data_IF_712691735431
#
_entry.id   IF_712691735431
#
_cell.length_a   1.000
_cell.length_b   1.000
_cell.length_c   1.000
_cell.angle_alpha   90.00
_cell.angle_beta   90.00
_cell.angle_gamma   90.00
#
_symmetry.space_group_name_H-M   'P 1'
#
loop_
_entity.id
_entity.type
_entity.pdbx_description
1 polymer ?
#
# COMPACT_ATOMS: atom_id res chain seq x y z
N UNK A 1 12.12 -11.15 17.40
CA UNK A 1 12.22 -10.66 16.05
C UNK A 1 12.22 -8.70 16.45
N UNK A 2 13.06 -7.99 15.85
CA UNK A 2 13.24 -6.58 15.62
C UNK A 2 11.77 -6.15 15.21
N UNK A 3 10.87 -5.01 16.38
CA UNK A 3 9.88 -4.27 16.33
C UNK A 3 9.79 -3.78 14.77
N UNK A 4 11.22 -3.11 14.43
CA UNK A 4 11.07 -3.07 13.25
C UNK A 4 10.80 -3.53 11.80
N UNK A 5 11.01 -4.86 12.30
CA UNK A 5 10.98 -5.80 10.90
C UNK A 5 9.46 -6.27 11.18
N UNK A 6 9.12 -6.46 12.13
CA UNK A 6 7.46 -6.84 12.25
C UNK A 6 6.64 -6.09 12.03
N UNK A 7 6.67 -4.42 11.93
CA UNK A 7 6.23 -3.42 11.29
C UNK A 7 6.17 -3.19 9.91
N UNK A 8 7.55 -3.80 8.78
CA UNK A 8 7.47 -4.37 7.85
C UNK A 8 6.59 -5.56 7.16
N UNK A 9 6.86 -6.42 7.82
CA UNK A 9 6.52 -7.95 7.72
C UNK A 9 4.71 -7.18 7.32
N UNK A 10 3.82 -6.44 8.06
CA UNK A 10 2.50 -6.66 8.23
C UNK A 10 2.19 -5.48 6.99
N UNK A 11 3.19 -4.82 6.61
CA UNK A 11 3.02 -3.70 5.45
C UNK A 11 3.23 -4.19 4.97
N UNK A 12 3.99 -5.11 4.03
CA UNK A 12 4.27 -5.86 2.71
C UNK A 12 2.77 -6.84 2.70
N UNK A 13 2.62 -7.42 3.68
CA UNK A 13 1.36 -8.74 4.08
C UNK A 13 0.57 -8.21 3.40
N UNK A 14 -0.23 -7.21 4.30
CA UNK A 14 -1.40 -6.07 3.64
C UNK A 14 -1.28 -5.82 2.19
N UNK A 15 0.04 -5.67 1.25
CA UNK A 15 0.06 -4.88 0.03
C UNK A 15 -0.49 -6.17 -0.50
N UNK A 16 0.12 -7.30 -0.35
CA UNK A 16 0.32 -8.86 -1.26
C UNK A 16 -1.20 -9.29 -1.04
N UNK A 17 -1.33 -9.22 0.02
CA UNK A 17 -3.40 -9.75 0.17
C UNK A 17 -4.16 -9.32 -0.07
N UNK A 18 -4.25 -7.83 -0.34
CA UNK A 18 -5.32 -7.04 -1.35
C UNK A 18 -5.19 -7.65 -2.57
N UNK A 19 -3.98 -7.90 -3.05
CA UNK A 19 -4.12 -8.34 -4.30
C UNK A 19 -5.12 -9.74 -4.54
N UNK A 20 -4.76 -10.46 -3.99
CA UNK A 20 -5.49 -11.97 -3.21
C UNK A 20 -6.89 -11.30 -2.97
N UNK A 21 -7.01 -10.72 -2.24
CA UNK A 21 -8.36 -9.98 -1.60
C UNK A 21 -9.88 -9.55 -3.09
N UNK A 22 -8.95 -8.84 -3.84
CA UNK A 22 -9.45 -8.25 -5.08
C UNK A 22 -9.82 -9.59 -5.42
N UNK A 23 -9.28 -10.10 -5.83
CA UNK A 23 -9.76 -11.23 -6.65
C UNK A 23 -10.92 -12.03 -6.61
N UNK A 24 -10.87 -12.70 -4.61
CA UNK A 24 -11.84 -12.86 -4.01
C UNK A 24 -13.21 -12.42 -4.49
N UNK A 25 -13.22 -10.79 -3.98
CA UNK A 25 -14.37 -9.65 -3.76
C UNK A 25 -14.65 -10.07 -4.98
N UNK A 26 -13.50 -9.73 -5.97
CA UNK A 26 -14.41 -9.51 -7.65
C UNK A 26 -15.43 -11.17 -8.06
N UNK A 27 -14.18 -11.88 -7.32
CA UNK A 27 -15.68 -13.37 -7.90
C UNK A 27 -16.86 -13.43 -7.27
N UNK A 28 -16.69 -13.07 -5.75
CA UNK A 28 -17.78 -13.20 -5.16
C UNK A 28 -18.93 -12.28 -5.76
N UNK A 29 -18.93 -10.84 -5.94
CA UNK A 29 -19.14 -9.62 -6.75
C UNK A 29 -20.09 -10.03 -8.10
N UNK A 30 -18.85 -10.92 -8.73
CA UNK A 30 -19.90 -10.99 -9.96
C UNK A 30 -20.53 -12.45 -9.97
N UNK A 31 -20.74 -13.20 -9.41
CA UNK A 31 -21.47 -14.58 -9.29
C UNK A 31 -22.63 -13.81 -8.91
N UNK A 32 -22.74 -13.17 -7.77
CA UNK A 32 -23.83 -12.60 -7.13
C UNK A 32 -24.81 -11.94 -8.21
N UNK A 33 -23.90 -10.90 -9.45
CA UNK A 33 -24.90 -9.76 -10.02
C UNK A 33 -25.18 -10.77 -11.42
N UNK A 34 -24.26 -11.71 -11.68
CA UNK A 34 -24.48 -12.25 -12.90
C UNK A 34 -25.52 -13.89 -13.14
N UNK A 35 -25.81 -13.94 -11.63
CA UNK A 35 -26.22 -15.87 -11.36
C UNK A 35 -24.97 -16.95 -12.40
N UNK A 36 -23.80 -16.68 -12.41
CA UNK A 36 -23.15 -17.56 -12.77
C UNK A 36 -23.31 -17.48 -14.34
N UNK A 37 -23.09 -16.35 -15.20
CA UNK A 37 -23.48 -16.17 -16.57
C UNK A 37 -21.54 -15.73 -17.07
N UNK A 38 -21.23 -17.63 -17.85
CA UNK A 38 -19.83 -17.22 -17.80
C UNK A 38 -19.40 -15.92 -18.56
N UNK A 39 -20.01 -15.19 -19.44
CA UNK A 39 -19.45 -14.12 -20.05
C UNK A 39 -19.00 -13.20 -18.86
N UNK A 40 -19.64 -12.84 -17.66
CA UNK A 40 -18.96 -12.12 -16.28
C UNK A 40 -17.83 -12.89 -15.72
N UNK A 41 -17.98 -14.15 -15.81
CA UNK A 41 -17.24 -15.12 -14.99
C UNK A 41 -16.52 -16.47 -15.32
N UNK A 42 -15.27 -15.98 -16.38
CA UNK A 42 -14.84 -17.19 -16.83
C UNK A 42 -14.07 -18.33 -15.98
N UNK A 43 -14.39 -19.15 -15.64
CA UNK A 43 -14.43 -20.59 -14.73
C UNK A 43 -12.83 -21.37 -15.14
N UNK A 44 -12.97 -21.50 -16.72
CA UNK A 44 -11.85 -22.48 -17.02
C UNK A 44 -10.52 -21.72 -16.96
N UNK A 45 -10.12 -20.59 -17.01
CA UNK A 45 -9.26 -19.45 -17.28
C UNK A 45 -8.61 -18.71 -15.99
N UNK A 46 -9.71 -18.97 -14.57
CA UNK A 46 -9.57 -18.20 -13.56
C UNK A 46 -7.88 -19.06 -12.68
N UNK A 47 -7.72 -19.71 -12.68
CA UNK A 47 -6.15 -20.33 -12.39
C UNK A 47 -5.30 -19.75 -13.02
N UNK A 48 -5.22 -19.82 -14.23
CA UNK A 48 -3.99 -18.59 -15.14
C UNK A 48 -3.77 -17.40 -14.45
N UNK A 49 -5.28 -16.74 -14.17
CA UNK A 49 -5.36 -15.50 -14.20
C UNK A 49 -5.01 -14.93 -12.75
N UNK A 50 -5.54 -16.14 -11.80
CA UNK A 50 -5.07 -15.87 -10.35
C UNK A 50 -3.39 -15.75 -10.08
N UNK A 51 -2.62 -16.97 -11.01
CA UNK A 51 -1.40 -17.10 -11.23
C UNK A 51 -0.76 -15.67 -11.24
N UNK A 52 -1.42 -14.82 -12.54
CA UNK A 52 -0.53 -13.55 -13.19
C UNK A 52 -0.43 -12.77 -11.90
N UNK A 53 -1.84 -12.53 -11.34
CA UNK A 53 -2.69 -11.54 -10.51
C UNK A 53 -1.91 -11.58 -9.64
N UNK A 54 -1.54 -12.46 -8.87
CA UNK A 54 -1.07 -12.55 -7.91
C UNK A 54 0.81 -12.45 -8.16
N UNK A 55 1.13 -13.06 -9.17
CA UNK A 55 2.69 -12.26 -9.57
C UNK A 55 3.16 -11.08 -9.58
N UNK A 56 1.95 -10.02 -10.22
CA UNK A 56 1.99 -8.52 -10.67
C UNK A 56 2.06 -7.90 -9.24
N UNK A 57 1.26 -8.60 -8.45
CA UNK A 57 0.79 -8.64 -7.10
C UNK A 57 2.10 -8.36 -6.04
N UNK A 58 3.35 -9.64 -6.23
CA UNK A 58 4.55 -10.09 -5.47
C UNK A 58 5.48 -8.79 -6.47
N UNK A 59 5.79 -8.65 -7.73
CA UNK A 59 6.19 -7.86 -8.64
C UNK A 59 5.95 -5.93 -7.73
N UNK A 60 4.82 -5.68 -7.31
CA UNK A 60 4.24 -4.73 -6.92
C UNK A 60 4.83 -4.36 -5.76
N UNK A 61 4.49 -5.87 -4.74
CA UNK A 61 5.20 -5.20 -3.39
C UNK A 61 6.87 -5.41 -2.98
N UNK A 62 7.66 -5.87 -4.14
CA UNK A 62 8.88 -5.66 -4.50
C UNK A 62 9.58 -4.37 -4.97
N UNK A 63 8.73 -4.09 -5.96
CA UNK A 63 8.87 -2.40 -6.26
C UNK A 63 8.43 -1.62 -5.64
N UNK A 64 7.98 -1.54 -4.64
CA UNK A 64 7.58 -0.50 -3.14
C UNK A 64 8.74 -1.34 -2.26
N UNK A 65 9.13 -2.28 -2.17
CA UNK A 65 10.48 -2.35 -1.07
C UNK A 65 11.93 -2.13 -1.49
N UNK A 66 11.82 -2.19 -2.74
CA UNK A 66 13.43 -1.75 -3.67
C UNK A 66 13.46 -0.26 -4.06
N UNK A 67 12.42 0.13 -4.90
CA UNK A 67 12.63 1.33 -5.11
C UNK A 67 12.06 2.57 -4.91
N UNK A 68 11.07 2.50 -4.27
CA UNK A 68 10.07 3.32 -3.41
C UNK A 68 10.30 3.46 -2.03
N UNK A 69 10.86 2.24 -1.30
CA UNK A 69 11.26 1.71 -0.11
C UNK A 69 10.19 2.43 0.86
N UNK A 70 9.19 2.04 0.38
CA UNK A 70 8.16 2.20 1.75
C UNK A 70 8.22 1.94 3.01
N UNK A 71 8.50 0.75 3.12
CA UNK A 71 8.51 -0.05 4.25
C UNK A 71 9.94 0.22 4.92
N UNK A 72 10.87 0.98 4.47
CA UNK A 72 11.75 1.41 5.11
C UNK A 72 11.35 2.99 6.01
N UNK A 73 11.42 4.17 4.74
CA UNK A 73 11.30 5.53 5.03
C UNK A 73 9.72 5.40 5.45
N UNK A 74 9.62 6.86 6.02
CA UNK A 74 8.56 7.32 6.45
C UNK A 74 8.28 8.13 5.51
N UNK A 75 7.10 8.72 4.85
CA UNK A 75 6.78 9.80 3.73
C UNK A 75 5.49 10.14 4.05
N UNK A 76 4.92 11.75 4.44
CA UNK A 76 4.17 12.39 4.29
C UNK A 76 2.83 11.68 2.98
N UNK A 77 1.69 11.20 3.77
CA UNK A 77 0.50 11.04 3.64
C UNK A 77 0.24 10.92 1.80
N UNK A 78 0.19 12.00 1.31
CA UNK A 78 -0.42 12.49 0.01
C UNK A 78 0.68 12.03 -0.98
N UNK A 79 1.85 12.19 -0.54
CA UNK A 79 3.17 11.73 -1.23
C UNK A 79 3.54 10.04 -1.41
N UNK A 80 3.20 9.32 -0.43
CA UNK A 80 3.04 7.91 -0.06
C UNK A 80 1.95 8.12 -1.02
N UNK A 81 0.23 7.95 -1.16
CA UNK A 81 -0.32 7.97 -1.88
C UNK A 81 0.01 8.32 -3.46
N UNK A 82 0.53 8.75 -3.81
CA UNK A 82 0.58 9.51 -4.81
C UNK A 82 1.28 8.37 -5.92
N UNK A 83 2.27 7.84 -5.05
CA UNK A 83 3.23 6.63 -5.25
C UNK A 83 2.91 5.27 -5.62
N UNK A 84 1.50 5.15 -4.93
CA UNK A 84 0.93 3.90 -4.85
C UNK A 84 0.48 3.97 -6.38
N UNK A 85 -0.48 4.66 -6.20
CA UNK A 85 -1.33 5.07 -7.51
C UNK A 85 -0.53 4.73 -9.29
N UNK A 86 0.51 5.22 -8.59
CA UNK A 86 1.33 5.85 -9.86
C UNK A 86 1.72 4.07 -10.31
N UNK A 87 2.74 3.40 -9.35
CA UNK A 87 2.93 2.04 -9.25
C UNK A 87 1.84 1.23 -9.86
N UNK A 88 0.64 1.19 -9.15
CA UNK A 88 -0.55 -0.05 -9.65
C UNK A 88 -0.92 0.22 -10.71
N UNK A 89 -0.90 1.80 -11.81
CA UNK A 89 -1.09 1.78 -13.04
C UNK A 89 -0.31 1.43 -14.01
N UNK A 90 0.99 1.67 -13.44
CA UNK A 90 2.32 0.74 -14.21
C UNK A 90 1.85 -1.20 -14.36
N UNK A 91 1.52 -1.42 -12.96
CA UNK A 91 1.45 -2.97 -13.01
C UNK A 91 -0.13 -3.12 -13.65
N UNK A 92 -0.68 -2.82 -13.85
CA UNK A 92 -2.24 -2.58 -14.77
C UNK A 92 -1.86 -3.02 -15.74
N UNK A 93 -0.82 -1.67 -16.95
CA UNK A 93 -0.74 -1.53 -17.83
C UNK A 93 0.22 -3.49 -18.37
N UNK A 94 0.47 -3.42 -17.74
CA UNK A 94 1.82 -4.43 -17.97
C UNK A 94 0.98 -5.81 -17.64
N UNK A 95 0.14 -5.84 -17.16
CA UNK A 95 -0.74 -6.75 -16.59
C UNK A 95 -1.86 -7.36 -17.88
N UNK A 96 -2.31 -6.09 -18.15
CA UNK A 96 -3.09 -6.33 -19.58
C UNK A 96 -2.42 -6.55 -20.78
N UNK A 97 -1.78 -6.04 -20.60
CA UNK A 97 -0.75 -7.08 -21.85
C UNK A 97 -0.11 -8.01 -21.68
N UNK A 98 0.41 -8.61 -20.72
CA UNK A 98 0.55 -9.99 -20.41
C UNK A 98 -1.02 -10.76 -20.69
N UNK A 99 -1.78 -10.40 -20.04
CA UNK A 99 -2.91 -11.41 -20.65
C UNK A 99 -3.57 -11.16 -22.01
N UNK A 100 -3.12 -9.89 -22.90
CA UNK A 100 -3.54 -9.57 -23.95
C UNK A 100 -2.91 -10.51 -25.33
N UNK A 101 -1.38 -10.55 -24.40
CA UNK A 101 -0.79 -11.78 -25.60
C UNK A 101 -0.52 -13.03 -25.31
N UNK A 102 -0.75 -13.12 -24.11
CA UNK A 102 -1.15 -14.69 -23.62
C UNK A 102 -2.54 -15.11 -24.18
N UNK A 103 -3.42 -14.78 -24.71
CA UNK A 103 -4.38 -15.12 -25.11
C UNK A 103 -5.72 -15.82 -24.16
N UNK A 104 -5.60 -15.11 -23.17
CA UNK A 104 -6.45 -15.51 -22.25
C UNK A 104 -7.98 -14.68 -22.30
N UNK A 105 -8.86 -15.36 -22.43
CA UNK A 105 -10.14 -15.31 -22.23
C UNK A 105 -10.77 -14.95 -20.68
N UNK A 106 -10.15 -13.88 -20.26
CA UNK A 106 -10.73 -13.28 -18.96
C UNK A 106 -11.59 -12.30 -19.23
N UNK A 107 -12.62 -12.11 -18.34
CA UNK A 107 -13.81 -11.03 -18.64
C UNK A 107 -13.39 -9.43 -18.35
N UNK A 108 -13.38 -8.57 -19.40
CA UNK A 108 -13.35 -7.16 -19.09
C UNK A 108 -13.97 -6.77 -17.56
N UNK A 109 -15.14 -7.12 -17.42
CA UNK A 109 -16.10 -7.08 -16.53
C UNK A 109 -15.12 -7.77 -15.08
N UNK A 110 -14.39 -8.64 -15.04
CA UNK A 110 -13.88 -9.24 -13.78
C UNK A 110 -12.39 -8.95 -13.62
N UNK A 111 -11.88 -8.60 -14.46
CA UNK A 111 -10.40 -7.98 -14.55
C UNK A 111 -10.85 -6.33 -13.99
N UNK A 112 -11.64 -5.47 -14.46
CA UNK A 112 -12.08 -4.50 -14.34
C UNK A 112 -12.09 -4.19 -13.14
N UNK A 113 -12.94 -4.85 -12.38
CA UNK A 113 -13.89 -5.11 -10.92
C UNK A 113 -12.37 -5.01 -9.77
N UNK A 114 -11.18 -6.45 -10.52
CA UNK A 114 -10.79 -6.65 -10.08
C UNK A 114 -9.71 -5.66 -9.30
N UNK A 115 -9.20 -4.90 -10.48
CA UNK A 115 -8.21 -3.93 -10.33
C UNK A 115 -9.12 -2.33 -9.90
N UNK A 116 -10.00 -2.06 -9.80
CA UNK A 116 -11.08 -0.98 -9.06
C UNK A 116 -10.81 -1.48 -7.66
N UNK A 117 -10.74 -2.69 -7.19
CA UNK A 117 -10.88 -3.04 -5.80
C UNK A 117 -9.28 -3.38 -5.44
N UNK A 118 -7.95 -3.66 -6.38
CA UNK A 118 -7.11 -3.26 -5.96
C UNK A 118 -6.32 -1.46 -5.79
N UNK A 119 -7.06 -0.85 -6.49
CA UNK A 119 -6.69 0.92 -6.46
C UNK A 119 -7.48 1.12 -5.09
N UNK A 120 -8.32 0.39 -4.40
CA UNK A 120 -9.05 0.83 -3.23
C UNK A 120 -8.14 0.02 -2.38
N UNK A 121 -8.04 -1.42 -2.02
CA UNK A 121 -7.68 -2.19 -1.10
C UNK A 121 -6.35 -1.98 -0.57
N UNK A 122 -5.39 -1.78 -1.19
CA UNK A 122 -3.68 -1.37 -1.49
C UNK A 122 -3.95 -0.20 -0.21
N UNK A 123 -4.10 1.29 -0.99
CA UNK A 123 -4.45 2.44 0.06
C UNK A 123 -4.71 2.22 1.32
N UNK A 124 -6.12 1.66 0.94
CA UNK A 124 -7.02 1.66 2.43
C UNK A 124 -6.21 0.42 3.35
N UNK A 125 -5.82 -0.69 2.85
CA UNK A 125 -5.02 -1.39 3.61
C UNK A 125 -4.17 -0.72 4.07
N UNK A 126 -3.29 -0.14 3.53
CA UNK A 126 -1.73 0.74 4.21
C UNK A 126 -2.74 1.56 5.08
N UNK A 127 -3.73 2.59 4.96
CA UNK A 127 -4.15 3.20 5.77
C UNK A 127 -4.31 2.69 7.29
N UNK A 128 -5.25 1.47 7.48
CA UNK A 128 -6.13 0.91 8.03
C UNK A 128 -4.85 0.24 9.02
N UNK A 129 -3.89 0.00 8.74
CA UNK A 129 -2.48 -1.16 9.52
C UNK A 129 -1.89 0.18 9.76
N UNK A 130 -1.42 1.23 9.14
CA UNK A 130 -0.73 2.20 9.92
C UNK A 130 -1.40 2.74 10.99
N UNK A 131 -2.74 3.23 10.75
CA UNK A 131 -3.10 3.56 12.07
C UNK A 131 -3.21 2.82 13.20
N UNK A 132 -3.64 1.42 12.97
CA UNK A 132 -3.58 0.23 13.98
C UNK A 132 -2.21 0.14 14.60
N UNK A 133 -1.30 0.09 13.57
CA UNK A 133 0.24 0.36 14.37
C UNK A 133 0.26 1.10 15.33
N UNK A 134 0.17 2.69 14.99
CA UNK A 134 0.32 3.99 15.38
C UNK A 134 -0.72 3.89 17.20
N UNK A 135 -1.87 3.38 17.18
CA UNK A 135 -2.72 3.18 17.98
C UNK A 135 -2.39 2.34 19.12
N UNK A 136 -1.76 1.22 18.56
CA UNK A 136 -0.41 0.43 19.67
C UNK A 136 0.72 0.88 19.86
N UNK A 137 1.11 1.99 19.54
CA UNK A 137 2.26 2.63 19.69
C UNK A 137 3.26 2.18 18.93
N UNK A 138 2.79 1.18 18.54
CA UNK A 138 4.25 0.35 17.57
C UNK A 138 5.00 0.88 16.48
N UNK A 139 4.20 1.74 15.63
CA UNK A 139 4.91 2.68 14.73
C UNK A 139 5.29 3.85 15.05
N UNK A 140 4.96 4.75 16.63
CA UNK A 140 5.68 5.95 17.55
C UNK A 140 6.64 5.51 17.04
N UNK A 141 7.79 6.55 16.56
CA UNK A 141 8.79 7.00 17.14
C UNK A 141 9.52 8.47 17.92
N UNK A 142 10.28 8.15 18.93
CA UNK A 142 10.62 8.98 19.94
C UNK A 142 11.59 10.40 18.66
N UNK A 143 11.26 10.89 18.69
CA UNK A 143 12.31 11.88 17.95
C UNK A 143 12.47 13.20 18.87
N UNK A 144 13.58 13.51 18.47
CA UNK A 144 13.90 14.84 19.40
C UNK A 144 14.33 16.04 18.39
N UNK A 145 13.95 17.06 18.21
CA UNK A 145 14.41 18.45 17.41
C UNK A 145 15.27 19.20 18.68
N UNK A 146 16.71 19.16 17.76
CA UNK A 146 17.41 20.24 17.70
C UNK A 146 17.36 21.47 17.13
N UNK A 147 17.56 22.63 18.10
CA UNK A 147 17.30 23.83 17.92
C UNK A 147 16.30 24.70 18.63
N UNK A 148 16.10 26.17 18.46
CA UNK A 148 15.47 26.97 19.63
C UNK A 148 14.94 27.85 18.52
N UNK A 149 15.45 28.33 17.15
CA UNK A 149 14.56 29.59 16.58
C UNK A 149 13.26 29.46 15.41
N UNK A 150 12.57 30.09 14.99
CA UNK A 150 11.40 30.09 14.28
C UNK A 150 11.29 28.38 13.47
N UNK A 151 12.45 28.03 13.02
CA UNK A 151 12.51 26.94 12.01
C UNK A 151 12.41 25.47 12.76
N UNK A 152 12.43 25.59 14.18
CA UNK A 152 12.81 24.34 15.41
C UNK A 152 10.72 24.34 15.44
N UNK A 153 10.51 25.76 15.71
CA UNK A 153 8.88 25.46 15.80
C UNK A 153 8.05 24.96 14.64
N UNK A 154 8.44 25.63 13.14
CA UNK A 154 7.60 25.15 12.25
C UNK A 154 7.77 24.05 11.73
N UNK A 155 9.08 23.06 12.38
CA UNK A 155 9.53 21.77 12.28
C UNK A 155 8.39 20.96 12.77
N UNK A 156 7.89 21.52 13.93
CA UNK A 156 7.57 20.74 14.91
C UNK A 156 5.94 20.92 14.52
N UNK A 157 5.73 21.80 14.27
CA UNK A 157 4.01 22.30 13.79
C UNK A 157 3.90 21.37 12.58
N UNK A 158 4.73 21.23 11.59
CA UNK A 158 4.82 20.17 10.26
C UNK A 158 4.21 18.75 10.56
N UNK A 159 5.76 18.45 11.60
CA UNK A 159 5.38 17.18 11.98
C UNK A 159 4.27 16.50 12.96
N UNK A 160 3.68 17.59 13.70
CA UNK A 160 2.40 17.20 14.51
C UNK A 160 1.38 17.42 13.51
N UNK A 161 0.96 18.27 12.67
CA UNK A 161 0.20 18.07 11.63
C UNK A 161 0.30 16.70 10.74
N UNK A 162 0.86 16.00 11.01
CA UNK A 162 1.22 14.90 10.01
C UNK A 162 1.29 13.68 10.94
N UNK A 163 0.16 13.37 11.60
CA UNK A 163 0.35 12.46 12.49
C UNK A 163 0.48 10.95 12.17
N UNK A 164 0.02 10.59 10.51
CA UNK A 164 0.58 9.73 9.77
C UNK A 164 2.34 8.83 9.58
N UNK A 165 2.89 10.30 9.66
CA UNK A 165 4.37 9.85 9.98
C UNK A 165 4.80 9.23 10.88
N UNK A 166 4.15 9.36 12.30
CA UNK A 166 4.19 8.31 13.18
C UNK A 166 5.75 8.72 14.20
N UNK A 167 6.26 10.27 14.06
CA UNK A 167 6.89 10.77 15.06
C UNK A 167 6.19 11.41 16.02
N UNK A 168 6.75 11.00 17.40
CA UNK A 168 6.51 11.28 18.93
C UNK A 168 7.71 12.14 18.93
N UNK A 169 7.57 13.58 19.36
CA UNK A 169 8.16 14.25 19.32
C UNK A 169 8.23 14.88 21.45
N UNK A 170 9.51 14.67 21.69
CA UNK A 170 9.81 14.42 23.23
C UNK A 170 10.47 15.83 23.58
N UNK A 171 11.28 15.82 23.46
CA UNK A 171 12.42 16.66 23.49
C UNK A 171 12.81 17.81 22.75
N UNK A 172 12.93 19.75 23.04
CA UNK A 172 13.88 20.38 21.85
C UNK A 172 14.90 20.36 22.74
N UNK A 173 16.26 20.59 22.41
CA UNK A 173 17.46 20.55 22.90
C UNK A 173 18.23 22.37 21.90
N UNK A 174 18.19 22.90 23.00
CA UNK A 174 18.82 24.72 22.29
C UNK A 174 20.24 23.89 22.39
N UNK A 175 20.84 24.46 21.14
CA UNK A 175 22.25 24.32 21.38
C UNK A 175 23.56 25.64 21.32
N UNK A 176 22.68 26.49 21.80
CA UNK A 176 23.31 28.00 22.52
C UNK A 176 23.53 27.54 23.85
N UNK A 177 23.13 26.51 24.77
CA UNK A 177 23.66 26.05 25.91
C UNK A 177 25.42 25.63 26.01
N UNK A 178 26.01 25.54 25.06
CA UNK A 178 27.41 24.63 24.54
C UNK A 178 28.28 25.39 23.56
N UNK A 179 28.04 26.76 24.04
CA UNK A 179 29.58 27.75 23.32
C UNK A 179 30.28 28.35 24.64
#
# INVERSE_FOLDING_TARGET
>A
MNRANFIKFFQISIDFFSFGISIFLSSFFLLEISGGDDRYFPVEQLSSFILIHCLMGGCCVIWFWIRLRHYTYRKPFWFELKEIFRTLLIILVIELAIVAFSRLYVSRYFWSVTWLLVFTLVPLGRILIKNLLIKLGWYLKETIIIGNGKNAKEVFDALNNEPYLGFNIKLFINTEEYK
#
